data_IF_178863576806
#
_entry.id   IF_178863576806
#
_cell.length_a   1.000
_cell.length_b   1.000
_cell.length_c   1.000
_cell.angle_alpha   90.00
_cell.angle_beta   90.00
_cell.angle_gamma   90.00
#
_symmetry.space_group_name_H-M   'P 1'
#
loop_
_entity.id
_entity.type
_entity.pdbx_description
1 polymer ?
#
# COMPACT_ATOMS: atom_id res chain seq x y z
N UNK A 1 -6.98 -4.52 14.45
CA UNK A 1 -7.68 -3.81 14.15
C UNK A 1 -9.04 -3.42 15.13
N UNK A 2 -9.71 -4.49 15.31
CA UNK A 2 -10.78 -4.60 16.78
C UNK A 2 -10.11 -3.14 17.84
N UNK A 3 -9.39 -3.26 18.08
CA UNK A 3 -8.31 -3.04 19.60
C UNK A 3 -8.36 -0.84 19.01
N UNK A 4 -7.86 -1.02 17.80
CA UNK A 4 -7.76 0.56 17.23
C UNK A 4 -9.28 0.88 17.27
N UNK A 5 -9.90 0.58 16.63
CA UNK A 5 -11.65 0.74 16.63
C UNK A 5 -11.85 1.60 17.85
N UNK A 6 -11.76 0.25 19.09
CA UNK A 6 -12.45 0.42 20.30
C UNK A 6 -11.87 1.88 21.10
N UNK A 7 -10.29 1.89 21.15
CA UNK A 7 -9.29 2.96 21.33
C UNK A 7 -9.77 4.20 21.03
N UNK A 8 -10.41 4.14 19.52
CA UNK A 8 -10.90 5.49 18.88
C UNK A 8 -9.58 5.68 18.13
N UNK A 9 -8.22 4.92 17.93
CA UNK A 9 -7.30 5.37 17.22
C UNK A 9 -7.51 6.58 15.78
N UNK A 10 -6.62 7.18 15.41
CA UNK A 10 -6.39 7.83 14.10
C UNK A 10 -6.56 7.50 12.99
N UNK A 11 -6.13 6.04 13.27
CA UNK A 11 -5.42 5.57 11.79
C UNK A 11 -4.47 4.42 11.99
N UNK A 12 -4.76 3.25 11.12
CA UNK A 12 -3.36 2.67 11.01
C UNK A 12 -2.62 2.02 9.96
N UNK A 13 -1.33 2.08 9.94
CA UNK A 13 -0.46 1.99 8.64
C UNK A 13 -0.60 0.59 8.08
N UNK A 14 -0.74 0.12 7.51
CA UNK A 14 -0.56 -1.44 6.97
C UNK A 14 0.38 -1.36 5.12
N UNK A 15 1.65 -2.10 5.22
CA UNK A 15 1.87 -3.11 6.29
C UNK A 15 3.15 -3.02 6.76
N UNK A 16 4.27 -3.38 7.66
CA UNK A 16 5.48 -3.62 7.83
C UNK A 16 5.80 -4.63 7.07
N UNK A 17 7.61 -4.59 6.74
CA UNK A 17 8.07 -5.67 5.59
C UNK A 17 8.08 -7.10 6.23
N UNK A 18 7.62 -7.87 5.27
CA UNK A 18 7.61 -9.51 4.96
C UNK A 18 8.78 -10.00 5.69
N UNK A 19 8.71 -11.13 6.51
CA UNK A 19 9.60 -11.69 7.14
C UNK A 19 9.68 -13.27 5.54
N UNK A 20 8.91 -13.34 5.09
CA UNK A 20 8.81 -14.36 3.97
C UNK A 20 9.75 -14.23 2.75
N UNK A 21 10.38 -15.51 2.35
CA UNK A 21 11.88 -15.49 1.62
C UNK A 21 11.14 -16.19 0.58
N UNK A 22 9.41 -16.53 0.18
CA UNK A 22 9.46 -17.07 -0.91
C UNK A 22 9.04 -16.29 -2.40
N UNK A 23 9.24 -16.61 -3.39
CA UNK A 23 9.10 -16.09 -4.58
C UNK A 23 10.31 -15.13 -5.05
N UNK A 24 11.22 -15.25 -4.24
CA UNK A 24 12.08 -14.52 -4.90
C UNK A 24 13.20 -14.46 -5.54
N UNK A 25 13.38 -13.60 -6.50
CA UNK A 25 14.55 -14.07 -8.07
C UNK A 25 16.02 -13.97 -7.52
N UNK A 26 16.30 -13.98 -6.07
CA UNK A 26 17.65 -13.93 -5.31
C UNK A 26 17.90 -15.17 -4.94
N UNK A 27 19.09 -16.04 -5.38
CA UNK A 27 19.66 -17.19 -4.83
C UNK A 27 19.52 -17.04 -3.58
N UNK A 28 19.42 -18.36 -2.65
CA UNK A 28 18.41 -18.50 -1.63
C UNK A 28 19.55 -18.78 -0.41
N UNK A 29 21.09 -18.65 -0.68
CA UNK A 29 21.79 -18.50 -0.46
C UNK A 29 22.59 -17.42 0.14
N UNK A 30 22.44 -16.56 -1.04
CA UNK A 30 22.69 -15.05 -1.06
C UNK A 30 21.83 -14.14 0.19
N UNK A 31 20.32 -14.98 -0.26
CA UNK A 31 19.10 -14.06 1.12
C UNK A 31 19.44 -14.69 2.46
N UNK A 32 19.88 -15.64 2.58
CA UNK A 32 19.86 -15.94 4.02
C UNK A 32 21.47 -15.62 4.63
N UNK A 33 22.47 -15.19 3.67
CA UNK A 33 23.85 -14.59 3.84
C UNK A 33 23.49 -13.20 4.38
N UNK A 34 22.07 -12.31 3.66
CA UNK A 34 21.73 -11.17 4.19
C UNK A 34 20.96 -11.07 5.50
N UNK A 35 20.74 -12.51 6.42
CA UNK A 35 20.26 -12.21 7.92
C UNK A 35 18.79 -12.08 7.93
N UNK A 36 18.16 -12.22 8.81
CA UNK A 36 16.99 -12.00 9.19
C UNK A 36 16.26 -10.96 9.16
N UNK A 37 16.92 -9.58 8.06
CA UNK A 37 15.80 -8.60 8.45
C UNK A 37 14.69 -8.64 7.55
N UNK A 38 13.55 -7.54 7.61
CA UNK A 38 12.42 -7.68 6.46
C UNK A 38 12.53 -7.83 5.20
N UNK A 39 11.67 -8.15 4.04
CA UNK A 39 12.12 -7.97 3.00
C UNK A 39 10.63 -6.74 2.59
N UNK A 40 11.13 -5.53 1.91
CA UNK A 40 10.31 -4.46 1.06
C UNK A 40 9.66 -5.03 0.03
N UNK A 41 9.24 -3.54 -0.46
CA UNK A 41 8.92 -3.73 -1.96
C UNK A 41 8.17 -4.52 -2.83
N UNK A 42 8.50 -5.34 -3.78
CA UNK A 42 7.75 -5.96 -4.91
C UNK A 42 7.20 -7.29 -4.01
N UNK A 43 8.10 -8.30 -3.96
CA UNK A 43 7.40 -9.71 -2.49
C UNK A 43 6.41 -8.65 -1.62
N UNK A 44 6.12 -7.88 -1.21
CA UNK A 44 5.37 -7.82 -0.16
C UNK A 44 3.55 -7.18 -0.77
N UNK A 45 3.79 -6.31 -1.84
CA UNK A 45 2.94 -6.36 -2.96
C UNK A 45 1.57 -6.93 -2.61
N UNK A 46 1.24 -8.16 -3.21
CA UNK A 46 0.20 -8.54 -3.16
C UNK A 46 -0.44 -8.47 -1.18
N UNK A 47 0.84 -9.37 -0.65
CA UNK A 47 0.61 -9.16 0.57
C UNK A 47 -0.39 -8.23 1.50
N UNK A 48 0.37 -7.10 1.23
CA UNK A 48 -0.10 -6.04 2.05
C UNK A 48 -1.30 -5.10 1.54
N UNK A 49 -1.38 -5.59 -0.06
CA UNK A 49 -3.05 -5.42 -0.16
C UNK A 49 -4.45 -6.13 0.59
N UNK A 50 -3.80 -7.48 0.36
CA UNK A 50 -4.90 -8.59 1.34
C UNK A 50 -5.19 -8.10 2.36
N UNK A 51 -3.75 -7.44 3.27
CA UNK A 51 -3.95 -6.71 4.76
C UNK A 51 -4.90 -5.93 4.80
N UNK A 52 -4.65 -5.01 3.71
CA UNK A 52 -5.75 -3.31 3.62
C UNK A 52 -6.63 -3.82 3.61
N UNK A 53 -7.37 -4.74 2.22
CA UNK A 53 -8.61 -5.38 2.72
C UNK A 53 -9.19 -5.61 3.36
N UNK A 54 -8.81 -6.33 4.28
CA UNK A 54 -9.16 -7.30 5.40
C UNK A 54 -9.20 -6.23 7.07
N UNK A 55 -8.28 -5.11 6.40
CA UNK A 55 -8.58 -3.61 7.54
C UNK A 55 -9.51 -3.15 7.13
N UNK A 56 -9.90 -2.45 6.13
CA UNK A 56 -11.17 -1.44 5.41
C UNK A 56 -12.03 -2.73 5.47
N UNK A 57 -12.80 -3.77 5.34
CA UNK A 57 -13.93 -4.70 5.30
C UNK A 57 -14.22 -4.34 7.23
N UNK A 58 -13.40 -4.63 7.66
CA UNK A 58 -13.31 -4.08 9.68
C UNK A 58 -13.91 -2.50 9.68
N UNK A 59 -13.33 -1.66 8.94
CA UNK A 59 -13.32 -0.57 9.26
C UNK A 59 -14.27 0.14 9.27
N UNK A 60 -14.76 0.07 7.50
CA UNK A 60 -15.42 0.57 6.74
C UNK A 60 -15.20 2.15 6.67
N UNK A 61 -14.14 2.62 6.48
CA UNK A 61 -13.76 3.89 6.56
C UNK A 61 -13.53 5.17 7.53
N UNK A 62 -14.20 4.17 9.23
CA UNK A 62 -14.47 4.61 10.47
C UNK A 62 -13.36 5.10 10.94
N UNK A 63 -11.43 4.86 10.29
CA UNK A 63 -10.57 5.45 10.92
C UNK A 63 -9.75 5.14 9.23
N UNK A 64 -8.72 6.34 9.42
CA UNK A 64 -7.63 6.76 8.04
C UNK A 64 -6.79 5.51 8.19
N UNK A 65 -6.72 5.02 7.13
CA UNK A 65 -5.96 3.89 6.53
C UNK A 65 -4.58 4.39 5.63
N UNK A 66 -3.34 4.31 6.11
CA UNK A 66 -2.61 4.31 5.09
C UNK A 66 -1.90 3.12 4.67
N UNK A 67 -2.09 2.88 3.43
CA UNK A 67 -1.25 1.70 2.82
C UNK A 67 0.02 2.01 2.35
N UNK A 68 0.60 1.01 2.60
CA UNK A 68 2.31 0.81 2.73
C UNK A 68 2.75 -0.67 2.51
N UNK A 69 3.50 -0.57 1.31
CA UNK A 69 4.28 -2.10 0.60
C UNK A 69 3.92 -2.37 -0.33
N UNK A 70 5.10 -2.55 -1.28
CA UNK A 70 5.13 -2.86 -2.76
C UNK A 70 4.38 -1.63 -3.49
N UNK A 71 4.21 -0.02 -3.65
CA UNK A 71 3.64 0.91 -4.21
C UNK A 71 4.74 1.02 -5.18
N UNK A 72 4.46 0.75 -6.47
CA UNK A 72 5.80 1.34 -7.32
C UNK A 72 5.51 2.40 -8.17
N UNK A 73 4.02 1.48 -8.92
CA UNK A 73 3.77 2.38 -9.90
C UNK A 73 2.00 3.32 -9.55
N UNK A 74 1.74 4.03 -10.89
CA UNK A 74 0.48 4.66 -10.63
C UNK A 74 -0.82 3.61 -10.87
N UNK A 75 -0.58 2.38 -11.06
CA UNK A 75 -1.75 1.13 -11.09
C UNK A 75 -1.35 0.92 -9.87
N UNK A 76 -0.33 0.57 -8.85
CA UNK A 76 -0.69 0.19 -7.60
C UNK A 76 -0.99 1.43 -6.30
N UNK A 77 -0.64 2.55 -6.79
CA UNK A 77 -1.15 3.21 -6.14
C UNK A 77 -2.29 3.45 -5.98
N UNK A 78 -2.99 3.46 -7.35
CA UNK A 78 -4.70 3.71 -7.67
C UNK A 78 -5.57 2.41 -7.12
N UNK A 79 -5.31 1.10 -7.10
CA UNK A 79 -4.93 -0.31 -6.70
C UNK A 79 -5.57 0.02 -4.96
N UNK A 80 -4.43 0.01 -4.11
CA UNK A 80 -4.27 0.31 -2.71
C UNK A 80 -5.39 1.92 -2.13
N UNK A 81 -5.55 3.03 -3.01
CA UNK A 81 -6.66 3.93 -2.92
C UNK A 81 -8.14 3.20 -2.82
N UNK A 82 -8.30 2.18 -4.30
CA UNK A 82 -9.71 1.58 -4.50
C UNK A 82 -9.74 1.01 -3.40
N UNK A 83 -9.01 0.23 -2.83
CA UNK A 83 -9.26 -0.96 -1.72
C UNK A 83 -9.03 -0.44 -0.30
N UNK A 84 -9.06 1.02 -0.43
CA UNK A 84 -9.86 1.34 0.87
C UNK A 84 -8.43 2.34 1.52
N UNK A 85 -7.68 2.36 0.79
CA UNK A 85 -6.50 3.43 1.63
C UNK A 85 -6.70 4.99 1.15
N UNK A 86 -7.03 5.51 2.48
CA UNK A 86 -6.56 7.37 2.56
C UNK A 86 -5.51 7.78 1.90
N UNK A 87 -4.42 7.35 2.50
CA UNK A 87 -3.15 7.84 2.15
C UNK A 87 -2.32 6.73 1.55
N UNK A 88 -0.81 7.26 1.24
CA UNK A 88 -0.14 6.07 0.01
C UNK A 88 1.52 6.23 1.48
N UNK A 89 1.62 5.34 1.90
CA UNK A 89 3.32 5.67 2.22
C UNK A 89 4.47 4.31 1.13
N UNK A 90 5.59 4.85 0.57
CA UNK A 90 6.54 4.12 -0.30
C UNK A 90 7.90 4.61 0.45
N UNK A 91 8.48 4.19 0.13
CA UNK A 91 10.23 3.87 0.57
C UNK A 91 10.72 3.06 -0.44
N UNK A 92 10.61 2.06 -1.22
CA UNK A 92 12.07 1.07 -1.73
C UNK A 92 11.68 1.63 -3.09
N UNK A 93 10.53 1.68 -3.91
CA UNK A 93 10.33 3.06 -4.90
C UNK A 93 10.99 3.85 -5.41
N UNK A 94 10.94 4.98 -4.08
CA UNK A 94 11.56 5.97 -3.81
C UNK A 94 13.16 5.64 -4.28
N UNK A 95 13.58 4.83 -3.84
CA UNK A 95 14.99 4.75 -3.48
C UNK A 95 15.73 4.42 -5.05
N UNK A 96 14.71 3.31 -5.96
CA UNK A 96 15.16 3.42 -7.35
C UNK A 96 14.63 4.12 -8.23
N UNK A 97 13.75 4.91 -7.95
CA UNK A 97 13.12 5.81 -8.81
C UNK A 97 13.51 7.68 -8.87
N UNK A 98 13.90 7.33 -7.58
CA UNK A 98 14.54 9.09 -6.94
C UNK A 98 13.32 9.75 -6.65
N UNK A 99 13.57 10.76 -6.60
CA UNK A 99 12.85 11.80 -6.10
C UNK A 99 11.46 12.67 -6.92
N UNK A 100 11.57 12.17 -7.68
CA UNK A 100 10.48 12.67 -8.44
C UNK A 100 9.04 11.21 -8.40
N UNK A 101 9.56 10.33 -7.52
CA UNK A 101 8.98 9.26 -8.03
C UNK A 101 7.30 9.55 -7.22
N UNK A 102 7.47 10.11 -5.77
CA UNK A 102 6.15 10.80 -5.45
C UNK A 102 5.22 11.93 -6.81
N UNK A 103 5.67 12.28 -7.12
CA UNK A 103 5.40 12.97 -8.10
C UNK A 103 4.40 12.90 -9.54
N UNK A 104 5.24 11.40 -9.91
CA UNK A 104 5.00 11.04 -11.11
C UNK A 104 3.81 10.32 -10.68
N UNK A 105 3.36 9.31 -9.08
CA UNK A 105 2.27 9.03 -8.59
C UNK A 105 1.39 9.84 -8.47
N UNK A 106 1.55 10.98 -7.80
CA UNK A 106 0.13 12.62 -7.54
C UNK A 106 -0.72 12.72 -9.62
N UNK A 107 0.32 12.77 -10.33
CA UNK A 107 0.31 13.14 -11.34
C UNK A 107 -0.43 11.82 -12.64
N UNK A 108 -0.55 10.98 -12.16
CA UNK A 108 -0.80 9.35 -12.23
C UNK A 108 -2.30 9.39 -11.65
N UNK A 109 -2.63 9.91 -10.50
CA UNK A 109 -3.74 9.26 -9.92
C UNK A 109 -4.80 10.73 -10.34
N UNK A 110 -4.03 11.89 -10.30
CA UNK A 110 -5.13 12.62 -11.21
C UNK A 110 -5.61 12.07 -12.32
N UNK A 111 -5.05 11.56 -12.84
CA UNK A 111 -5.27 11.29 -14.16
C UNK A 111 -6.24 9.94 -14.16
N UNK A 112 -5.99 9.07 -13.39
CA UNK A 112 -6.94 7.96 -12.75
C UNK A 112 -8.52 8.32 -12.72
N UNK A 113 -8.37 9.36 -11.26
CA UNK A 113 -9.51 10.00 -10.92
C UNK A 113 -10.47 10.70 -11.91
N UNK A 114 -9.79 11.08 -13.11
CA UNK A 114 -10.64 11.83 -13.88
C UNK A 114 -11.27 10.67 -15.04
N UNK A 115 -10.32 9.83 -15.62
CA UNK A 115 -10.88 8.47 -16.09
C UNK A 115 -11.91 7.69 -15.98
N UNK A 116 -11.96 7.77 -14.43
CA UNK A 116 -12.78 6.90 -13.65
C UNK A 116 -13.98 7.77 -13.24
N UNK A 117 -14.17 8.77 -13.46
CA UNK A 117 -15.22 9.86 -13.00
C UNK A 117 -15.47 10.65 -11.80
N UNK A 118 -13.85 10.20 -10.79
CA UNK A 118 -14.06 10.90 -9.61
C UNK A 118 -13.37 12.31 -9.13
N UNK A 119 -13.96 12.56 -8.60
CA UNK A 119 -13.74 14.54 -8.19
C UNK A 119 -13.04 14.58 -7.08
N UNK A 120 -12.71 13.60 -6.63
CA UNK A 120 -11.77 13.68 -5.43
C UNK A 120 -11.00 12.25 -5.22
N UNK A 121 -9.98 12.27 -4.65
CA UNK A 121 -9.38 10.84 -3.85
C UNK A 121 -10.14 10.07 -2.94
N UNK A 122 -10.78 10.92 -2.05
CA UNK A 122 -11.69 10.45 -1.05
C UNK A 122 -12.93 9.86 -1.80
N UNK A 123 -13.43 10.15 -3.00
CA UNK A 123 -14.73 9.63 -3.85
C UNK A 123 -14.21 8.35 -4.08
N UNK A 124 -12.73 7.94 -4.63
CA UNK A 124 -12.22 6.75 -5.20
C UNK A 124 -12.27 5.51 -3.65
N UNK A 125 -11.79 6.16 -3.02
CA UNK A 125 -11.36 5.64 -1.25
C UNK A 125 -12.43 4.23 -1.33
N UNK A 126 -11.74 3.05 -1.28
CA UNK A 126 -12.88 1.94 -1.25
C UNK A 126 -13.74 1.60 -2.32
N UNK A 127 -13.85 2.36 -3.63
CA UNK A 127 -14.95 2.27 -4.47
C UNK A 127 -14.46 0.74 -5.34
N UNK A 128 -13.30 0.01 -4.99
CA UNK A 128 -13.32 -1.34 -5.70
C UNK A 128 -13.80 -2.66 -4.72
N UNK A 129 -14.29 -2.18 -3.42
CA UNK A 129 -14.08 -3.09 -2.58
C UNK A 129 -15.69 -3.14 -1.99
N UNK A 130 -16.36 -1.84 -1.82
CA UNK A 130 -17.28 -1.61 -1.39
C UNK A 130 -18.71 -2.42 -2.08
#
# INVERSE_FOLDING_TARGET
>A
TDLALDLKLAGIIATNTTISREGLRTDAAKVAAMGSGGISGQPEKKRSLEVLDRIYAKTQGRIVLIGCGGIETVDDAWERITHGADLLQGYTAFIYQGPFWAHHIHKGLAKKLRKNGFSSISEAVGSAVR
#
